data_IF_849106103714
#
_entry.id   IF_849106103714
#
_cell.length_a   1.000
_cell.length_b   1.000
_cell.length_c   1.000
_cell.angle_alpha   90.00
_cell.angle_beta   90.00
_cell.angle_gamma   90.00
#
_symmetry.space_group_name_H-M   'P 1'
#
loop_
_entity.id
_entity.type
_entity.pdbx_description
1 polymer ?
#
# COMPACT_ATOMS: atom_id res chain seq x y z
N UNK A 1 32.82 -0.37 -6.81
CA UNK A 1 31.94 -0.88 -5.00
C UNK A 1 30.36 0.21 -5.91
N UNK A 2 30.04 -0.14 -6.97
CA UNK A 2 28.72 0.29 -7.25
C UNK A 2 27.06 -0.63 -7.13
N UNK A 3 28.19 -1.57 -7.50
CA UNK A 3 27.02 -2.66 -7.22
C UNK A 3 25.95 -3.04 -5.97
N UNK A 4 25.94 -2.72 -4.77
CA UNK A 4 25.61 -2.54 -3.89
C UNK A 4 24.53 -1.23 -3.79
N UNK A 5 24.65 -0.26 -4.49
CA UNK A 5 23.81 1.09 -4.81
C UNK A 5 22.71 0.66 -6.05
N UNK A 6 23.10 0.14 -7.01
CA UNK A 6 22.10 -0.09 -7.95
C UNK A 6 21.07 -1.69 -7.57
N UNK A 7 21.73 -2.65 -6.20
CA UNK A 7 20.58 -3.44 -5.88
C UNK A 7 19.82 -2.90 -4.67
N UNK A 8 20.28 -1.29 -4.57
CA UNK A 8 19.43 -0.52 -3.09
C UNK A 8 17.95 -0.12 -4.48
N UNK A 9 18.15 0.61 -4.94
CA UNK A 9 17.59 0.81 -6.33
C UNK A 9 16.34 -0.15 -6.91
N UNK A 10 17.35 -0.85 -7.27
CA UNK A 10 16.35 -2.28 -7.65
C UNK A 10 15.24 -2.46 -6.44
N UNK A 11 16.08 -2.90 -5.26
CA UNK A 11 14.57 -3.33 -3.78
C UNK A 11 13.56 -2.05 -3.58
N UNK A 12 14.23 -0.88 -4.02
CA UNK A 12 12.69 -0.18 -3.69
C UNK A 12 11.95 -0.03 -4.95
N UNK A 13 12.25 0.23 -5.91
CA UNK A 13 11.44 -0.35 -6.82
C UNK A 13 10.12 -1.69 -6.77
N UNK A 14 11.26 -2.52 -6.93
CA UNK A 14 10.63 -4.09 -6.57
C UNK A 14 9.51 -3.91 -5.46
N UNK A 15 9.98 -3.17 -4.19
CA UNK A 15 8.88 -2.74 -3.38
C UNK A 15 7.72 -2.37 -3.74
N UNK A 16 7.91 -1.63 -4.37
CA UNK A 16 6.55 -0.70 -5.15
C UNK A 16 5.57 -0.88 -5.92
N UNK A 17 6.00 -2.10 -6.81
CA UNK A 17 5.67 -3.02 -7.60
C UNK A 17 4.92 -3.84 -6.85
N UNK A 18 6.24 -4.63 -5.95
CA UNK A 18 5.23 -5.79 -4.88
C UNK A 18 3.78 -5.30 -3.90
N UNK A 19 3.62 -4.59 -3.86
CA UNK A 19 3.08 -3.63 -3.22
C UNK A 19 1.74 -3.43 -3.97
N UNK A 20 1.33 -3.16 -4.96
CA UNK A 20 0.76 -2.97 -6.08
C UNK A 20 -0.08 -4.14 -6.14
N UNK A 21 0.86 -5.11 -6.69
CA UNK A 21 0.32 -6.27 -6.35
C UNK A 21 -0.75 -6.58 -5.76
N UNK A 22 -0.29 -6.48 -4.35
CA UNK A 22 -0.61 -7.57 -2.96
C UNK A 22 -2.04 -6.81 -3.14
N UNK A 23 -2.01 -5.30 -3.28
CA UNK A 23 -3.20 -4.85 -2.89
C UNK A 23 -4.47 -5.19 -3.84
N UNK A 24 -4.26 -5.39 -5.26
CA UNK A 24 -5.00 -5.82 -6.41
C UNK A 24 -5.38 -7.69 -6.10
N UNK A 25 -4.68 -8.12 -5.36
CA UNK A 25 -5.45 -9.65 -5.04
C UNK A 25 -6.09 -9.45 -3.50
N UNK A 26 -5.63 -8.87 -2.86
CA UNK A 26 -6.38 -8.69 -1.36
C UNK A 26 -7.90 -7.86 -1.38
N UNK A 27 -7.91 -6.58 -1.68
CA UNK A 27 -8.98 -6.00 -2.37
C UNK A 27 -9.78 -6.42 -3.22
N UNK A 28 -9.57 -6.51 -4.89
CA UNK A 28 -10.50 -6.44 -5.83
C UNK A 28 -10.78 -8.04 -5.33
N UNK A 29 -9.85 -9.02 -5.18
CA UNK A 29 -10.18 -10.16 -5.17
C UNK A 29 -9.61 -11.12 -6.76
N UNK A 30 -8.70 -12.33 -6.78
CA UNK A 30 -8.61 -12.52 -8.11
C UNK A 30 -9.65 -13.57 -9.24
N UNK A 31 -11.20 -13.69 -8.64
CA UNK A 31 -11.43 -14.27 -9.62
C UNK A 31 -11.95 -13.49 -11.01
N UNK A 32 -12.04 -12.58 -11.21
CA UNK A 32 -12.01 -11.54 -12.13
C UNK A 32 -11.03 -11.35 -13.24
N UNK A 33 -9.79 -12.42 -13.77
CA UNK A 33 -8.79 -12.64 -14.32
C UNK A 33 -8.21 -11.28 -15.35
N UNK A 34 -9.40 -10.47 -16.04
CA UNK A 34 -9.79 -10.02 -16.64
C UNK A 34 -9.09 -8.64 -16.31
N UNK A 35 -9.88 -8.41 -15.43
CA UNK A 35 -9.97 -6.95 -14.07
C UNK A 35 -8.42 -6.34 -13.38
N UNK A 36 -7.86 -7.87 -13.38
CA UNK A 36 -6.40 -7.42 -12.42
C UNK A 36 -5.37 -6.93 -13.51
N UNK A 37 -5.31 -7.13 -14.34
CA UNK A 37 -4.63 -6.25 -15.54
C UNK A 37 -4.46 -4.98 -15.32
N UNK A 38 -5.69 -4.42 -15.74
CA UNK A 38 -6.11 -2.57 -15.71
C UNK A 38 -5.94 -2.21 -14.30
N UNK A 39 -6.52 -2.48 -13.02
CA UNK A 39 -6.34 -2.43 -12.06
C UNK A 39 -5.03 -2.29 -11.39
N UNK A 40 -4.46 -3.26 -11.92
CA UNK A 40 -2.78 -3.57 -11.52
C UNK A 40 -1.93 -2.31 -11.93
N UNK A 41 -2.37 -1.92 -13.47
CA UNK A 41 -2.13 -1.02 -14.11
C UNK A 41 -2.15 0.58 -13.38
N UNK A 42 -3.61 0.68 -13.17
CA UNK A 42 -3.92 2.00 -12.60
C UNK A 42 -3.51 2.14 -10.98
N UNK A 43 -2.97 1.23 -10.15
CA UNK A 43 -2.25 1.48 -8.93
C UNK A 43 -0.75 1.98 -8.96
N UNK A 44 -0.61 0.98 -10.20
CA UNK A 44 1.16 1.77 -10.28
C UNK A 44 0.94 3.38 -10.46
N UNK A 45 0.11 3.80 -11.66
CA UNK A 45 -0.07 5.03 -12.14
C UNK A 45 0.01 5.76 -10.53
N UNK A 46 -1.26 5.04 -9.94
CA UNK A 46 -1.50 6.30 -8.89
C UNK A 46 -0.53 6.30 -7.89
N UNK A 47 0.33 5.09 -7.60
CA UNK A 47 1.63 5.24 -6.69
C UNK A 47 2.56 6.28 -7.40
N UNK A 48 2.80 5.99 -8.73
CA UNK A 48 4.08 6.92 -9.24
C UNK A 48 3.34 8.81 -9.02
N UNK A 49 2.16 8.79 -9.01
CA UNK A 49 1.52 10.02 -9.08
C UNK A 49 1.83 11.06 -7.66
N UNK A 50 1.08 9.80 -6.46
CA UNK A 50 1.49 9.83 -5.47
C UNK A 50 2.81 10.49 -5.19
N UNK A 51 3.89 9.90 -5.80
CA UNK A 51 5.17 10.70 -5.28
C UNK A 51 5.63 11.66 -6.35
N UNK A 52 5.02 12.08 -7.28
CA UNK A 52 5.17 13.30 -7.49
C UNK A 52 3.98 14.55 -7.07
N UNK A 53 3.17 14.32 -6.26
CA UNK A 53 1.89 15.56 -5.88
C UNK A 53 2.70 15.73 -4.35
N UNK A 54 2.90 14.68 -3.80
CA UNK A 54 2.75 15.07 -2.22
C UNK A 54 4.40 15.36 -1.81
N UNK A 55 4.45 16.71 -0.94
CA UNK A 55 5.69 16.86 -0.21
C UNK A 55 6.03 16.48 0.54
N UNK A 56 7.19 15.88 1.34
CA UNK A 56 7.90 15.25 2.11
C UNK A 56 7.12 15.24 3.41
N UNK A 57 6.86 14.32 4.12
CA UNK A 57 6.03 14.63 5.73
C UNK A 57 7.09 14.04 6.46
N UNK A 58 7.73 14.76 7.53
CA UNK A 58 8.55 14.04 8.88
C UNK A 58 7.83 12.92 9.33
N UNK A 59 8.67 12.04 9.84
CA UNK A 59 7.97 10.91 9.98
C UNK A 59 7.29 11.07 11.54
N UNK A 60 7.89 12.21 12.40
CA UNK A 60 7.50 12.13 13.26
C UNK A 60 5.40 12.37 13.33
N UNK A 61 5.22 13.55 12.50
CA UNK A 61 3.94 13.60 12.01
C UNK A 61 3.00 12.26 11.56
N UNK A 62 3.79 11.36 11.07
CA UNK A 62 3.28 10.42 10.02
C UNK A 62 3.20 9.38 11.06
N UNK A 63 3.92 9.02 11.92
CA UNK A 63 3.58 7.88 13.27
C UNK A 63 2.58 8.52 14.23
N UNK A 64 2.35 9.96 14.41
CA UNK A 64 1.20 10.46 15.02
C UNK A 64 0.01 10.00 14.62
N UNK A 65 -0.31 10.19 12.74
CA UNK A 65 -1.65 9.97 12.50
C UNK A 65 -1.79 8.36 12.44
N UNK A 66 -0.59 7.19 12.52
CA UNK A 66 -1.03 5.76 12.27
C UNK A 66 -1.53 5.91 14.02
N UNK A 67 -1.02 5.93 14.73
CA UNK A 67 -1.07 6.23 15.90
C UNK A 67 -2.20 6.15 16.80
N UNK A 68 -2.99 7.46 16.79
CA UNK A 68 -4.12 8.29 17.03
C UNK A 68 -5.14 7.73 15.89
N UNK A 69 -4.73 7.54 14.58
CA UNK A 69 -6.27 7.42 13.96
C UNK A 69 -5.93 6.11 13.05
N UNK A 70 -5.32 5.57 12.56
CA UNK A 70 -5.19 3.93 11.60
C UNK A 70 -5.43 3.00 12.76
N UNK A 71 -4.62 3.11 13.97
CA UNK A 71 -4.75 2.01 14.86
C UNK A 71 -6.28 1.70 15.45
N UNK A 72 -6.98 2.88 15.87
CA UNK A 72 -7.88 2.55 16.98
C UNK A 72 -9.18 2.16 15.62
N UNK A 73 -8.60 3.11 14.67
CA UNK A 73 -10.10 2.49 13.61
C UNK A 73 -9.57 0.97 13.19
N UNK A 74 -8.31 0.47 13.09
CA UNK A 74 -8.43 -1.02 12.24
C UNK A 74 -8.92 -1.81 13.52
N UNK A 75 -8.86 -1.70 14.72
CA UNK A 75 -9.03 -2.16 16.04
C UNK A 75 -10.69 -2.29 16.27
N UNK A 76 -11.48 -1.14 16.17
CA UNK A 76 -12.72 -0.89 15.76
C UNK A 76 -13.37 -1.77 15.08
N UNK A 77 -13.04 -1.67 13.47
CA UNK A 77 -13.60 -2.55 12.69
C UNK A 77 -13.32 -4.15 12.68
N UNK A 78 -12.31 -4.35 13.82
CA UNK A 78 -12.33 -5.96 13.48
C UNK A 78 -12.76 -6.22 15.20
N UNK A 79 -13.57 -4.87 15.96
CA UNK A 79 -13.60 -5.47 17.03
C UNK A 79 -15.75 -5.59 16.02
N UNK A 80 -16.00 -4.93 15.78
CA UNK A 80 -17.46 -5.05 14.83
C UNK A 80 -17.73 -6.07 13.85
N UNK A 81 -16.67 -6.30 13.16
CA UNK A 81 -16.67 -7.68 12.36
C UNK A 81 -17.04 -9.21 13.21
N UNK A 82 -16.09 -9.31 14.36
CA UNK A 82 -16.25 -10.15 15.61
C UNK A 82 -17.95 -10.43 16.17
N UNK A 83 -18.49 -9.09 16.53
CA UNK A 83 -19.41 -8.56 16.97
C UNK A 83 -20.89 -9.29 15.90
N UNK A 84 -20.85 -8.70 14.75
CA UNK A 84 -21.60 -9.39 13.76
C UNK A 84 -21.48 -10.70 13.07
N UNK A 85 -20.47 -11.61 13.55
CA UNK A 85 -20.32 -12.40 13.61
C UNK A 85 -20.87 -13.61 14.61
N UNK A 86 -20.99 -13.50 15.75
CA UNK A 86 -21.74 -13.71 16.71
C UNK A 86 -23.28 -13.53 16.89
#
# INVERSE_FOLDING_TARGET
GGGLFALLFLTEYSSTLFLSVSTVVWFLGSNFLILIIPSFCFFILFFLIIRGVYPRHRYDLLMLFCWNSFLPFSLSLLLFSLLNFF
#
